data_IF_211037604294
#
_entry.id   IF_211037604294
#
_cell.length_a   1.000
_cell.length_b   1.000
_cell.length_c   1.000
_cell.angle_alpha   90.00
_cell.angle_beta   90.00
_cell.angle_gamma   90.00
#
_symmetry.space_group_name_H-M   'P 1'
#
loop_
_entity.id
_entity.type
_entity.pdbx_description
1 polymer ?
#
# COMPACT_ATOMS: atom_id res chain seq x y z
N UNK A 1 -23.91 -19.94 -6.74
CA UNK A 1 -23.09 -19.18 -5.79
C UNK A 1 -22.06 -18.13 -6.06
N UNK A 2 -21.87 -16.87 -6.59
CA UNK A 2 -20.81 -16.32 -6.41
C UNK A 2 -19.65 -16.53 -6.04
N UNK A 3 -18.44 -17.14 -6.56
CA UNK A 3 -17.20 -17.63 -5.61
C UNK A 3 -16.51 -16.37 -5.90
N UNK A 4 -16.26 -15.67 -4.91
CA UNK A 4 -15.10 -15.20 -4.45
C UNK A 4 -14.62 -13.60 -5.41
N UNK A 5 -15.13 -12.58 -4.25
CA UNK A 5 -14.83 -11.44 -5.24
C UNK A 5 -13.56 -11.17 -4.32
N UNK A 6 -12.70 -10.46 -5.19
CA UNK A 6 -11.05 -9.63 -4.93
C UNK A 6 -11.59 -8.69 -4.13
N UNK A 7 -11.00 -8.50 -2.59
CA UNK A 7 -11.62 -7.20 -2.18
C UNK A 7 -10.09 -6.41 -1.14
N UNK A 8 -9.51 -5.74 -1.17
CA UNK A 8 -8.61 -4.90 -0.96
C UNK A 8 -9.19 -3.52 0.22
N UNK A 9 -8.58 -3.77 1.37
CA UNK A 9 -8.65 -3.18 2.26
C UNK A 9 -7.27 -2.37 3.15
N UNK A 10 -7.82 -1.25 3.42
CA UNK A 10 -6.52 -0.17 3.40
C UNK A 10 -6.54 0.19 4.85
N UNK A 11 -5.67 0.45 5.81
CA UNK A 11 -5.56 0.76 7.36
C UNK A 11 -4.33 1.09 7.81
N UNK A 12 -4.75 2.93 8.53
CA UNK A 12 -5.98 3.33 8.57
C UNK A 12 -6.28 3.88 7.72
N UNK A 13 -7.57 4.29 8.01
CA UNK A 13 -8.53 5.05 6.46
C UNK A 13 -7.97 6.68 6.73
N UNK A 14 -7.82 7.11 8.14
CA UNK A 14 -7.65 8.69 8.32
C UNK A 14 -6.56 8.17 9.48
N UNK A 15 -5.43 9.19 9.37
CA UNK A 15 -5.07 9.12 10.67
C UNK A 15 -4.65 11.03 10.89
N UNK A 16 -4.41 11.96 11.87
CA UNK A 16 -3.35 12.57 11.88
C UNK A 16 -2.18 12.42 12.70
N UNK A 17 -1.25 12.92 12.20
CA UNK A 17 0.16 13.09 12.83
C UNK A 17 0.86 14.19 13.04
N UNK A 18 1.78 14.30 13.71
CA UNK A 18 3.34 15.36 13.36
C UNK A 18 3.72 15.22 12.61
N UNK A 19 4.54 16.80 11.83
CA UNK A 19 5.47 16.46 10.87
C UNK A 19 6.97 15.61 11.25
N UNK A 20 7.11 15.00 10.59
CA UNK A 20 8.29 13.91 11.23
C UNK A 20 7.72 12.30 11.89
N UNK A 21 6.75 12.19 12.17
CA UNK A 21 5.98 11.21 12.77
C UNK A 21 5.95 9.73 11.89
N UNK A 22 6.53 8.36 11.81
CA UNK A 22 6.35 8.06 11.16
C UNK A 22 5.30 7.33 11.33
N UNK A 23 4.71 6.75 9.99
CA UNK A 23 3.36 6.02 9.50
C UNK A 23 3.34 4.75 8.85
N UNK A 24 2.94 3.91 8.99
CA UNK A 24 2.89 2.69 8.57
C UNK A 24 1.25 2.61 8.11
N UNK A 25 1.12 2.26 6.96
CA UNK A 25 -0.24 2.03 6.12
C UNK A 25 -0.06 0.44 5.53
N UNK A 26 -1.49 -0.37 5.86
CA UNK A 26 -1.25 -1.53 5.44
C UNK A 26 -2.70 -1.77 4.49
N UNK A 27 -2.31 -2.41 3.67
CA UNK A 27 -3.14 -2.73 2.54
C UNK A 27 -3.75 -4.48 2.56
N UNK A 28 -4.61 -4.87 2.85
CA UNK A 28 -5.14 -6.39 2.93
C UNK A 28 -6.00 -7.09 1.64
N UNK A 29 -5.42 -8.37 1.26
CA UNK A 29 -6.13 -8.80 0.38
C UNK A 29 -7.46 -9.74 0.56
N UNK A 30 -8.65 -10.13 0.39
CA UNK A 30 -9.23 -11.24 0.78
C UNK A 30 -10.03 -11.82 -0.64
N UNK A 31 -10.15 -13.06 -0.59
CA UNK A 31 -10.74 -13.50 -2.12
C UNK A 31 -9.88 -14.22 -2.50
N UNK A 32 -8.37 -13.73 -2.46
CA UNK A 32 -7.49 -14.28 -3.32
C UNK A 32 -6.10 -14.07 -2.70
N UNK A 33 -4.53 -14.94 -2.65
CA UNK A 33 -3.40 -14.39 -2.49
C UNK A 33 -2.71 -12.99 -3.11
N UNK A 34 -2.12 -12.15 -2.30
CA UNK A 34 -0.95 -11.23 -2.72
C UNK A 34 0.03 -11.12 -3.51
N UNK A 35 0.50 -12.37 -2.93
CA UNK A 35 1.53 -13.14 -3.08
C UNK A 35 2.03 -13.23 -5.06
N UNK A 36 0.61 -13.21 -5.55
CA UNK A 36 0.53 -13.55 -7.44
C UNK A 36 0.36 -12.77 -7.89
N UNK A 37 0.41 -10.79 -6.98
CA UNK A 37 0.19 -10.05 -7.51
C UNK A 37 1.25 -8.90 -7.46
N UNK A 38 1.47 -8.30 -8.32
CA UNK A 38 2.68 -6.99 -7.92
C UNK A 38 1.51 -5.92 -7.20
N UNK A 39 1.99 -5.38 -6.32
CA UNK A 39 1.86 -4.42 -5.45
C UNK A 39 2.39 -3.07 -5.30
N UNK A 40 1.54 -1.88 -5.84
CA UNK A 40 1.62 -0.57 -5.84
C UNK A 40 0.95 0.37 -4.89
N UNK A 41 1.66 1.15 -4.11
CA UNK A 41 1.24 2.33 -3.98
C UNK A 41 1.40 3.28 -4.24
N UNK A 42 0.12 4.40 -4.22
CA UNK A 42 0.18 5.74 -4.83
C UNK A 42 -0.57 6.55 -3.64
N UNK A 43 -0.18 7.98 -3.87
CA UNK A 43 -0.88 8.96 -3.36
C UNK A 43 -1.44 9.34 -3.92
N UNK A 44 -2.71 10.43 -3.58
CA UNK A 44 -3.23 11.13 -4.19
C UNK A 44 -3.03 12.75 -3.99
N UNK A 45 -2.29 13.95 -4.60
CA UNK A 45 -2.12 15.03 -5.01
C UNK A 45 -3.08 15.71 -4.54
N UNK A 46 -3.40 17.09 -4.19
CA UNK A 46 -4.61 17.82 -3.81
C UNK A 46 -5.24 18.21 -5.47
N UNK A 47 -4.57 17.61 -6.25
CA UNK A 47 -5.41 18.05 -7.73
C UNK A 47 -6.33 16.83 -7.84
N UNK A 48 -6.00 15.75 -7.56
CA UNK A 48 -6.54 13.93 -7.93
C UNK A 48 -5.10 13.16 -8.56
N UNK A 49 -4.33 13.45 -8.86
CA UNK A 49 -3.51 13.10 -9.75
C UNK A 49 -2.86 12.20 -8.60
N UNK A 50 -3.17 11.02 -9.40
CA UNK A 50 -2.29 9.53 -9.11
C UNK A 50 -0.74 10.09 -8.70
N UNK A 51 0.12 9.45 -7.62
CA UNK A 51 1.56 9.71 -7.81
C UNK A 51 1.95 8.61 -7.63
N UNK A 52 2.39 7.62 -8.07
CA UNK A 52 3.20 6.24 -7.82
C UNK A 52 4.55 6.78 -7.03
N UNK A 53 4.70 5.82 -6.13
CA UNK A 53 5.34 5.92 -4.73
C UNK A 53 6.36 4.72 -4.42
N UNK A 54 5.81 3.47 -4.17
CA UNK A 54 6.53 2.21 -4.40
C UNK A 54 5.71 0.92 -5.29
N UNK A 55 6.48 -0.04 -5.57
CA UNK A 55 6.31 -1.57 -5.59
C UNK A 55 7.46 -2.39 -4.78
N UNK A 56 7.29 -3.72 -4.40
CA UNK A 56 7.91 -4.44 -4.22
C UNK A 56 8.83 -4.64 -4.61
N UNK A 57 10.58 -5.11 -4.18
CA UNK A 57 11.45 -5.16 -4.56
C UNK A 57 12.66 -3.35 -4.31
N UNK A 58 12.15 -3.09 -4.07
CA UNK A 58 12.35 -1.35 -3.75
C UNK A 58 12.60 -0.73 -4.50
N UNK A 59 11.40 -0.34 -5.37
CA UNK A 59 11.12 0.39 -6.32
C UNK A 59 10.32 1.44 -6.39
N UNK A 60 11.16 2.76 -6.34
CA UNK A 60 10.24 3.88 -5.95
C UNK A 60 9.73 4.65 -6.73
N UNK A 61 9.31 5.64 -7.07
CA UNK A 61 8.50 6.85 -7.90
C UNK A 61 9.83 7.82 -8.13
N UNK A 62 9.59 8.88 -8.76
CA UNK A 62 10.89 9.78 -8.69
C UNK A 62 10.56 10.65 -7.28
N UNK A 63 11.66 10.82 -6.37
CA UNK A 63 11.51 11.59 -5.35
C UNK A 63 10.96 10.79 -4.21
N UNK A 64 10.82 9.50 -3.71
CA UNK A 64 10.20 8.59 -2.93
C UNK A 64 11.21 7.68 -2.16
N UNK A 65 11.94 7.28 -2.90
CA UNK A 65 13.10 6.42 -2.78
C UNK A 65 13.85 6.25 -0.76
N UNK A 66 13.77 7.48 -0.36
CA UNK A 66 14.21 8.11 0.71
C UNK A 66 13.27 8.25 2.22
N UNK A 67 12.17 7.92 2.11
CA UNK A 67 10.89 8.57 2.57
C UNK A 67 10.05 7.80 3.08
N UNK A 68 9.76 6.42 2.26
CA UNK A 68 8.80 5.37 1.71
C UNK A 68 9.63 3.63 1.91
N UNK A 69 9.02 2.78 2.59
CA UNK A 69 9.61 1.64 2.87
C UNK A 69 8.53 0.37 3.03
N UNK A 70 8.31 -0.03 1.88
CA UNK A 70 7.43 -1.47 1.59
C UNK A 70 7.56 -2.42 2.66
N UNK A 71 6.80 -3.58 2.71
CA UNK A 71 6.91 -5.11 3.23
C UNK A 71 6.02 -6.03 2.89
N UNK A 72 6.18 -6.76 2.35
CA UNK A 72 5.42 -7.79 2.19
C UNK A 72 4.88 -8.80 4.03
N UNK A 73 3.73 -8.72 4.16
CA UNK A 73 3.15 -9.41 5.30
C UNK A 73 2.52 -10.53 4.82
N UNK A 74 3.12 -12.11 4.39
CA UNK A 74 2.67 -13.10 3.57
C UNK A 74 1.31 -13.61 4.22
N UNK A 75 1.95 -13.85 5.96
CA UNK A 75 1.15 -14.36 6.99
C UNK A 75 -0.43 -13.98 7.64
N UNK A 76 -0.28 -12.46 6.91
CA UNK A 76 -1.53 -11.69 7.03
C UNK A 76 -2.48 -11.23 5.78
N UNK A 77 -1.82 -11.78 4.56
CA UNK A 77 -2.44 -11.54 2.92
C UNK A 77 -2.20 -10.36 2.52
N UNK A 78 -0.92 -9.26 3.31
CA UNK A 78 -1.20 -7.65 3.13
C UNK A 78 0.30 -7.20 2.85
N UNK A 79 0.33 -5.66 2.68
CA UNK A 79 1.44 -5.24 2.47
C UNK A 79 1.49 -4.07 3.55
N UNK A 80 3.08 -3.67 3.56
CA UNK A 80 2.88 -2.37 4.27
C UNK A 80 2.96 -1.37 3.76
N UNK A 81 3.36 -0.03 3.60
CA UNK A 81 3.97 1.36 3.31
C UNK A 81 4.19 2.00 4.88
#
# INVERSE_FOLDING_TARGET
AVTGQVALEQQPRELTVQEGDQVNFQCSMTGDNMEYYYVYWYRQGPRGTLEWIYTDGDFYGEGFQDRFKGSEQSSKNSFTL
#
